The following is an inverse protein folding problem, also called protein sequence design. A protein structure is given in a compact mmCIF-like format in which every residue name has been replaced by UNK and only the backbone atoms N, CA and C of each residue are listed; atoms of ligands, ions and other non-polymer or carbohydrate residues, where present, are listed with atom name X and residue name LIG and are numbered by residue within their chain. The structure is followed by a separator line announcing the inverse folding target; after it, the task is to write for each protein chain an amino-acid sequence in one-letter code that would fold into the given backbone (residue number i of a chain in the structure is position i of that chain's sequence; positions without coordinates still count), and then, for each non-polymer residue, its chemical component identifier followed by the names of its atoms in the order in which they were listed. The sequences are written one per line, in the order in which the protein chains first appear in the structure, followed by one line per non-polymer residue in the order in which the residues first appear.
data_IF_437855471766
#
_entry.id   IF_437855471766
#
_cell.length_a   1.000
_cell.length_b   1.000
_cell.length_c   1.000
_cell.angle_alpha   90.00
_cell.angle_beta   90.00
_cell.angle_gamma   90.00
#
_symmetry.space_group_name_H-M   'P 1'
#
loop_
_entity.id
_entity.type
_entity.pdbx_description
1 polymer ?
#
# COMPACT_ATOMS: atom_id res chain seq x y z
N UNK A 1 -26.87 15.84 -33.35
CA UNK A 1 -26.84 14.44 -32.44
C UNK A 1 -25.10 14.62 -32.07
N UNK A 2 -23.88 14.35 -33.25
CA UNK A 2 -22.47 14.59 -32.97
C UNK A 2 -22.39 15.20 -32.11
N UNK A 3 -22.70 16.88 -32.01
CA UNK A 3 -22.63 17.56 -30.61
C UNK A 3 -22.61 17.35 -29.52
N UNK A 4 -23.67 16.73 -29.17
CA UNK A 4 -24.30 16.40 -28.08
C UNK A 4 -23.11 15.29 -27.49
N UNK A 5 -22.90 14.21 -27.96
CA UNK A 5 -21.70 13.49 -27.96
C UNK A 5 -20.61 13.55 -27.72
N UNK A 6 -20.10 14.95 -28.41
CA UNK A 6 -18.72 15.33 -28.41
C UNK A 6 -18.55 16.09 -27.02
N UNK A 7 -19.87 16.79 -26.66
CA UNK A 7 -19.87 17.45 -25.58
C UNK A 7 -19.47 16.77 -23.93
N UNK A 8 -20.58 15.39 -24.43
CA UNK A 8 -20.39 14.51 -23.12
C UNK A 8 -19.13 13.59 -23.06
N UNK A 9 -18.48 13.72 -23.94
CA UNK A 9 -17.28 13.38 -24.16
C UNK A 9 -16.43 13.79 -23.86
N UNK A 10 -16.47 15.57 -23.71
CA UNK A 10 -15.58 16.65 -23.36
C UNK A 10 -15.78 16.26 -21.87
N UNK A 11 -17.52 16.46 -21.02
CA UNK A 11 -17.49 16.01 -19.75
C UNK A 11 -16.96 15.21 -18.85
N UNK A 12 -17.10 14.39 -19.38
CA UNK A 12 -15.94 12.33 -19.19
C UNK A 12 -14.42 12.58 -19.21
N UNK A 13 -14.07 13.55 -20.27
CA UNK A 13 -12.55 14.30 -20.30
C UNK A 13 -11.93 15.16 -18.83
N UNK A 14 -13.13 16.11 -18.69
CA UNK A 14 -13.03 17.44 -17.64
C UNK A 14 -13.60 16.15 -16.11
N UNK A 15 -13.88 15.33 -16.09
CA UNK A 15 -14.00 14.43 -14.66
C UNK A 15 -13.01 13.64 -14.90
N UNK A 16 -12.16 13.24 -15.74
CA UNK A 16 -10.65 12.61 -15.27
C UNK A 16 -9.61 14.02 -15.34
N UNK A 17 -9.82 15.12 -15.17
CA UNK A 17 -8.93 15.95 -15.16
C UNK A 17 -9.41 16.59 -13.63
N UNK A 18 -10.06 16.04 -12.76
CA UNK A 18 -10.46 16.36 -11.42
C UNK A 18 -9.10 15.35 -10.36
N UNK A 19 -8.39 14.86 -11.26
CA UNK A 19 -7.05 13.94 -10.63
C UNK A 19 -6.09 15.10 -10.20
N UNK A 20 -5.68 15.41 -8.84
CA UNK A 20 -4.27 15.76 -8.10
C UNK A 20 -4.07 17.30 -8.94
N UNK A 21 -5.32 18.31 -7.87
CA UNK A 21 -4.86 18.97 -7.39
C UNK A 21 -4.28 18.98 -6.05
N UNK A 22 -2.40 19.22 -6.21
CA UNK A 22 -1.60 18.78 -5.48
C UNK A 22 -2.01 19.79 -4.40
N UNK A 23 -2.49 19.75 -3.05
CA UNK A 23 -3.16 20.68 -1.67
C UNK A 23 -1.34 21.09 -1.56
N UNK A 24 -0.56 22.47 -1.68
CA UNK A 24 0.32 22.64 -0.79
C UNK A 24 -0.47 22.97 0.06
N UNK A 25 -0.19 22.39 1.10
CA UNK A 25 -0.45 22.36 2.83
C UNK A 25 0.48 23.26 3.93
N UNK A 26 -0.19 24.26 4.22
CA UNK A 26 0.26 24.81 4.90
C UNK A 26 1.28 23.69 6.37
N UNK A 27 2.08 23.57 5.93
CA UNK A 27 3.32 22.86 7.09
C UNK A 27 4.34 23.76 7.34
N UNK A 28 4.69 23.32 8.70
CA UNK A 28 5.93 24.32 9.19
C UNK A 28 7.00 24.38 7.57
N UNK A 29 6.95 26.23 7.50
CA UNK A 29 8.33 25.79 6.43
C UNK A 29 9.29 25.66 6.22
N UNK A 30 10.14 24.63 5.51
CA UNK A 30 11.25 24.20 5.37
C UNK A 30 11.26 22.77 5.28
N UNK A 31 10.21 21.75 6.02
CA UNK A 31 10.01 20.20 5.66
C UNK A 31 10.23 19.96 4.35
N UNK A 32 10.96 18.56 3.89
CA UNK A 32 10.84 18.14 2.43
C UNK A 32 8.92 17.41 2.18
N UNK A 33 8.43 17.85 1.32
CA UNK A 33 6.84 17.16 1.44
C UNK A 33 7.28 15.51 0.25
N UNK A 34 8.82 15.14 -0.45
CA UNK A 34 8.52 14.20 -1.15
C UNK A 34 10.28 14.10 -0.97
N UNK A 35 10.63 12.19 -1.28
CA UNK A 35 11.40 11.85 -1.71
C UNK A 35 11.69 11.12 -2.41
N UNK A 36 12.25 11.13 -4.02
CA UNK A 36 12.27 10.47 -4.85
C UNK A 36 11.21 10.94 -5.34
N UNK A 37 10.64 10.16 -6.16
CA UNK A 37 9.08 9.99 -6.54
C UNK A 37 7.74 9.78 -5.16
N UNK A 38 8.18 9.92 -4.33
CA UNK A 38 7.36 9.33 -2.91
C UNK A 38 6.93 10.45 -2.61
N UNK A 39 5.72 11.24 -2.11
CA UNK A 39 4.85 11.97 -1.41
C UNK A 39 5.27 11.55 -0.48
N UNK A 40 5.66 12.40 1.17
CA UNK A 40 6.07 12.40 2.57
C UNK A 40 5.15 12.96 3.09
N UNK A 41 3.75 12.51 3.76
CA UNK A 41 2.70 13.33 4.14
C UNK A 41 2.62 13.59 5.80
N UNK A 42 2.97 14.54 6.27
CA UNK A 42 2.36 14.49 7.70
C UNK A 42 1.46 13.64 8.20
N UNK A 43 1.67 12.21 9.44
CA UNK A 43 2.62 12.97 10.52
C UNK A 43 3.97 12.33 9.85
N UNK A 44 4.02 11.45 8.64
CA UNK A 44 5.55 11.45 8.26
C UNK A 44 6.33 12.53 8.05
N UNK A 45 7.31 12.73 8.28
CA UNK A 45 8.21 13.37 7.86
C UNK A 45 9.74 13.22 7.84
N UNK A 46 10.76 13.92 7.06
CA UNK A 46 11.96 13.95 7.15
C UNK A 46 12.85 15.37 7.54
N UNK A 47 14.01 14.94 8.72
CA UNK A 47 14.27 15.88 9.48
C UNK A 47 13.95 16.42 10.87
N UNK A 48 14.53 17.11 11.52
CA UNK A 48 13.88 17.63 12.90
C UNK A 48 12.84 18.67 12.48
N UNK A 49 11.77 17.88 13.85
CA UNK A 49 10.55 18.84 13.98
C UNK A 49 9.48 18.35 12.79
N UNK A 50 10.17 17.84 11.72
CA UNK A 50 8.97 17.36 10.34
C UNK A 50 8.22 16.18 10.67
N UNK A 51 8.08 15.32 11.18
CA UNK A 51 7.68 14.52 11.83
C UNK A 51 6.61 14.28 13.09
N UNK A 52 5.30 13.67 13.31
CA UNK A 52 5.00 12.91 14.42
C UNK A 52 6.18 11.91 15.41
N UNK A 53 6.23 11.58 16.69
CA UNK A 53 7.35 10.65 17.35
C UNK A 53 6.72 9.46 16.73
N UNK A 54 7.65 8.69 16.49
CA UNK A 54 8.22 7.17 15.24
C UNK A 54 7.14 7.07 14.28
N UNK A 55 7.47 8.54 13.18
CA UNK A 55 6.70 8.45 11.89
C UNK A 55 8.11 9.37 11.01
N UNK A 56 9.22 9.22 11.71
CA UNK A 56 10.71 9.87 11.01
C UNK A 56 11.03 9.11 9.66
N UNK A 57 10.85 9.70 8.79
CA UNK A 57 11.39 8.73 7.65
C UNK A 57 13.39 9.49 7.21
N UNK A 58 14.31 8.58 6.53
CA UNK A 58 15.16 8.88 6.07
C UNK A 58 14.95 9.16 4.44
N UNK A 59 15.66 10.16 4.09
CA UNK A 59 15.56 9.98 2.28
C UNK A 59 16.89 9.90 1.99
N UNK A 60 17.56 8.83 1.39
CA UNK A 60 18.47 8.00 1.27
C UNK A 60 19.06 8.20 -0.43
N UNK A 61 19.78 8.25 -0.75
CA UNK A 61 20.48 8.25 -2.23
C UNK A 61 21.38 6.60 -2.61
N UNK A 62 20.56 6.57 -2.96
CA UNK A 62 21.15 5.30 -3.66
C UNK A 62 22.35 5.01 -4.55
N UNK A 63 23.01 4.12 -4.97
CA UNK A 63 24.08 4.26 -6.08
C UNK A 63 23.84 4.82 -7.52
N UNK A 64 22.69 4.27 -7.68
CA UNK A 64 22.24 5.02 -9.20
C UNK A 64 22.04 6.30 -9.01
N UNK A 65 21.80 7.21 -7.76
CA UNK A 65 21.57 8.93 -7.46
C UNK A 65 20.19 9.10 -7.21
N UNK A 66 19.85 7.93 -6.87
CA UNK A 66 17.88 8.48 -6.99
C UNK A 66 17.41 8.78 -5.11
N UNK A 67 17.35 9.21 -5.06
CA UNK A 67 16.26 9.62 -3.88
C UNK A 67 15.81 8.56 -3.38
N UNK A 68 14.91 7.84 -2.18
CA UNK A 68 14.54 6.86 -1.99
C UNK A 68 14.25 6.85 -0.42
N UNK A 69 12.61 7.25 0.04
CA UNK A 69 12.44 7.40 1.66
C UNK A 69 12.44 5.92 2.37
N UNK A 70 12.90 5.71 3.68
CA UNK A 70 13.26 4.80 3.92
C UNK A 70 12.60 4.60 5.69
N UNK A 71 11.65 4.11 6.11
CA UNK A 71 11.33 3.76 7.45
C UNK A 71 12.57 2.83 8.21
N UNK A 72 13.39 3.30 9.02
CA UNK A 72 14.15 2.13 9.73
C UNK A 72 15.57 2.43 8.51
N UNK A 73 15.59 0.61 8.46
CA UNK A 73 16.37 0.00 7.07
C UNK A 73 15.58 -0.39 6.20
N UNK A 74 14.12 0.08 6.11
CA UNK A 74 13.16 -0.54 4.75
C UNK A 74 12.50 1.05 3.92
N UNK A 75 13.08 0.33 2.54
CA UNK A 75 12.19 1.53 1.29
C UNK A 75 10.86 1.48 1.60
N UNK A 76 10.62 2.39 1.89
CA UNK A 76 8.97 3.04 1.52
C UNK A 76 8.58 3.54 0.18
N UNK A 77 7.80 2.97 -0.52
CA UNK A 77 7.40 3.31 -2.02
C UNK A 77 5.80 3.89 -2.37
N UNK A 78 5.08 4.17 -0.86
CA UNK A 78 3.73 4.85 -1.06
C UNK A 78 3.23 4.73 0.46
N UNK A 79 2.30 6.23 0.29
CA UNK A 79 2.20 6.23 1.73
C UNK A 79 0.96 7.07 1.32
N UNK A 80 -0.16 6.46 2.19
CA UNK A 80 -1.59 6.93 1.60
C UNK A 80 -2.76 7.34 2.76
N UNK A 81 -2.82 8.73 3.49
CA UNK A 81 -3.03 9.25 4.51
C UNK A 81 -4.29 8.89 4.85
N UNK A 82 -5.82 8.78 3.69
CA UNK A 82 -7.02 8.13 3.99
C UNK A 82 -6.62 7.10 4.34
N UNK A 83 -5.94 5.88 3.93
CA UNK A 83 -5.99 4.47 4.12
C UNK A 83 -5.52 4.62 5.71
N UNK A 84 -4.61 5.39 6.07
CA UNK A 84 -3.92 4.82 6.99
C UNK A 84 -2.52 3.85 7.10
N UNK A 85 -2.31 4.10 5.29
CA UNK A 85 -1.41 2.94 5.25
C UNK A 85 0.08 3.34 4.48
N UNK A 86 0.94 2.55 4.25
CA UNK A 86 1.98 2.69 3.93
C UNK A 86 2.60 1.30 2.92
N UNK A 87 2.95 1.17 2.35
CA UNK A 87 3.53 0.42 1.22
C UNK A 87 5.02 0.02 1.61
N UNK A 88 5.87 -1.04 1.80
CA UNK A 88 7.03 -0.88 2.09
C UNK A 88 7.99 -2.21 1.49
N UNK A 89 8.74 -1.75 1.14
CA UNK A 89 9.82 -2.93 0.12
C UNK A 89 10.38 -4.31 1.42
N UNK A 90 10.11 -5.33 1.51
CA UNK A 90 10.50 -6.13 2.01
C UNK A 90 11.96 -6.72 1.62
N UNK A 91 12.64 -7.73 2.06
CA UNK A 91 13.01 -9.44 1.61
C UNK A 91 12.84 -10.14 0.98
N UNK A 92 12.92 -11.14 0.26
CA UNK A 92 11.90 -12.22 -0.01
C UNK A 92 12.73 -13.31 0.34
N UNK A 93 12.47 -14.10 1.04
CA UNK A 93 12.96 -14.85 1.99
C UNK A 93 13.40 -16.38 0.92
N UNK A 94 14.65 -16.68 0.74
CA UNK A 94 15.27 -17.96 -0.29
C UNK A 94 15.86 -19.13 0.40
N UNK A 95 15.63 -20.43 -0.09
CA UNK A 95 15.97 -21.19 0.33
C UNK A 95 16.42 -22.29 -1.28
N UNK A 96 17.65 -21.70 -0.98
CA UNK A 96 18.18 -22.47 -2.43
C UNK A 96 19.19 -23.88 -2.72
N UNK A 97 19.34 -24.99 -3.41
CA UNK A 97 20.44 -25.86 -3.41
C UNK A 97 21.25 -25.42 -4.08
N UNK A 98 22.60 -25.23 -3.66
CA UNK A 98 24.01 -24.81 -3.69
C UNK A 98 24.55 -26.33 -3.82
N UNK A 99 24.53 -26.72 -5.78
CA UNK A 99 25.06 -27.71 -6.27
C UNK A 99 26.41 -27.66 -6.13
N UNK A 100 27.62 -26.96 -5.80
CA UNK A 100 28.90 -26.87 -5.26
C UNK A 100 29.16 -27.01 -4.04
N UNK A 101 28.34 -26.77 -2.97
CA UNK A 101 28.46 -27.64 -1.60
C UNK A 101 27.46 -28.12 -1.04
N UNK A 102 26.94 -28.95 -2.34
CA UNK A 102 25.46 -30.06 -1.63
C UNK A 102 24.90 -29.87 -0.63
N UNK A 103 24.81 -28.44 -0.56
CA UNK A 103 23.49 -28.16 0.82
C UNK A 103 22.31 -27.26 0.35
N UNK A 104 21.68 -27.00 1.18
CA UNK A 104 20.54 -26.17 0.90
C UNK A 104 20.81 -24.52 2.06
N UNK A 105 20.96 -23.98 1.28
CA UNK A 105 20.97 -22.67 2.12
C UNK A 105 19.67 -21.32 2.01
N UNK A 106 19.51 -21.39 3.12
CA UNK A 106 18.78 -20.52 3.18
C UNK A 106 19.34 -19.04 3.67
N UNK A 107 18.67 -18.01 2.53
CA UNK A 107 18.32 -16.45 3.34
C UNK A 107 17.03 -16.02 3.89
N UNK A 108 16.68 -15.70 5.06
CA UNK A 108 16.08 -15.62 5.84
C UNK A 108 15.44 -14.09 6.10
N UNK A 109 14.53 -13.39 6.08
CA UNK A 109 14.36 -12.34 6.07
C UNK A 109 13.47 -12.09 7.30
N UNK A 110 13.63 -10.67 8.71
CA UNK A 110 12.50 -10.86 9.46
C UNK A 110 12.39 -9.71 9.52
N UNK A 111 10.93 -8.81 9.54
CA UNK A 111 11.07 -7.54 9.91
C UNK A 111 10.04 -7.03 11.42
N UNK A 112 11.16 -6.04 12.09
CA UNK A 112 10.57 -5.50 13.30
C UNK A 112 10.18 -4.40 13.15
N UNK A 113 8.69 -4.16 13.58
CA UNK A 113 8.17 -2.65 13.75
C UNK A 113 7.49 -2.65 15.04
N UNK A 114 7.71 -3.53 16.05
CA UNK A 114 7.60 -3.16 17.73
C UNK A 114 7.82 -1.44 18.13
N UNK A 115 7.86 -0.90 18.75
CA UNK A 115 7.62 0.24 19.33
C UNK A 115 7.49 0.90 18.09
N UNK A 116 7.12 0.80 17.11
CA UNK A 116 6.48 1.71 16.21
C UNK A 116 5.04 2.13 15.98
N UNK A 117 4.59 3.54 15.21
CA UNK A 117 3.19 3.63 15.13
C UNK A 117 2.62 2.23 14.00
N UNK A 118 3.50 1.52 13.45
CA UNK A 118 2.91 0.73 12.61
C UNK A 118 2.65 -0.97 12.55
N UNK A 119 1.66 -1.06 11.84
CA UNK A 119 1.29 -3.04 11.76
C UNK A 119 1.06 -3.46 9.99
N UNK A 120 1.67 -4.76 10.37
CA UNK A 120 1.35 -5.34 9.65
C UNK A 120 -0.10 -5.70 8.95
N UNK A 121 -0.62 -5.10 7.95
CA UNK A 121 -2.31 -5.65 7.53
C UNK A 121 -2.08 -6.76 7.16
N UNK A 122 -3.17 -7.04 8.03
CA UNK A 122 -4.21 -8.37 8.05
C UNK A 122 -5.16 -8.79 7.21
N UNK A 123 -5.38 -8.02 6.32
CA UNK A 123 -6.04 -7.78 4.98
C UNK A 123 -6.05 -7.94 3.90
N UNK A 124 -4.78 -6.96 3.52
CA UNK A 124 -3.81 -6.83 2.89
C UNK A 124 -3.24 -7.92 2.58
N UNK A 125 -2.17 -8.23 3.38
CA UNK A 125 -1.32 -8.73 3.10
C UNK A 125 -1.26 -10.52 3.31
N UNK A 126 -1.11 -11.51 2.52
CA UNK A 126 -0.18 -12.80 2.68
C UNK A 126 0.82 -13.50 2.81
N UNK A 127 1.00 -13.90 3.49
CA UNK A 127 2.42 -14.95 3.95
C UNK A 127 2.08 -15.51 2.58
N UNK A 128 3.27 -15.61 1.75
CA UNK A 128 3.27 -16.65 0.25
C UNK A 128 4.64 -17.28 0.26
N UNK A 129 4.24 -18.33 0.20
CA UNK A 129 5.43 -19.81 0.01
C UNK A 129 5.08 -20.36 -1.36
N UNK A 130 6.27 -19.65 -2.37
CA UNK A 130 6.47 -20.13 -3.94
C UNK A 130 7.23 -21.06 -3.80
N UNK A 131 7.21 -22.47 -4.40
CA UNK A 131 8.30 -23.72 -4.50
C UNK A 131 7.95 -24.99 -4.23
N UNK A 132 8.23 -26.14 -4.19
CA UNK A 132 7.59 -27.33 -4.76
C UNK A 132 8.01 -28.79 -3.45
N UNK A 133 7.47 -29.08 -2.75
CA UNK A 133 8.17 -29.49 -1.50
C UNK A 133 9.02 -28.82 -0.62
N UNK A 134 8.12 -27.80 -0.28
CA UNK A 134 8.60 -26.58 0.82
C UNK A 134 7.77 -26.72 2.16
N UNK A 135 8.53 -26.38 2.94
CA UNK A 135 7.38 -25.73 4.09
C UNK A 135 8.26 -24.44 4.75
N UNK A 136 7.45 -23.36 4.69
CA UNK A 136 8.16 -22.13 5.40
C UNK A 136 7.21 -21.76 6.40
N UNK A 137 7.66 -21.25 7.22
CA UNK A 137 6.63 -20.55 8.52
C UNK A 137 6.77 -19.19 8.38
N UNK A 138 5.69 -18.60 8.93
CA UNK A 138 5.73 -16.89 9.16
C UNK A 138 6.01 -17.14 10.90
N UNK A 139 6.54 -16.13 11.98
CA UNK A 139 6.23 -15.97 13.10
C UNK A 139 6.79 -14.91 13.56
N UNK A 140 6.18 -15.03 14.74
CA UNK A 140 6.52 -13.49 16.07
C UNK A 140 7.09 -14.73 17.49
N UNK A 141 7.95 -15.33 17.82
CA UNK A 141 8.43 -16.56 18.70
C UNK A 141 8.64 -15.77 20.18
N UNK A 142 8.18 -14.40 19.93
CA UNK A 142 8.74 -13.51 21.69
C UNK A 142 7.67 -13.84 22.26
N UNK A 143 7.93 -13.39 24.02
CA UNK A 143 7.01 -14.50 24.80
C UNK A 143 5.91 -14.08 24.85
N UNK A 144 5.52 -12.75 24.56
CA UNK A 144 3.78 -11.87 24.96
C UNK A 144 3.08 -11.79 23.80
N UNK A 145 3.63 -12.42 22.57
CA UNK A 145 3.11 -12.35 21.28
C UNK A 145 3.08 -13.71 20.40
N UNK A 146 3.31 -15.03 20.82
CA UNK A 146 3.61 -15.94 19.86
C UNK A 146 2.71 -16.02 18.51
N UNK A 147 3.41 -15.81 17.71
CA UNK A 147 2.49 -16.42 16.76
C UNK A 147 3.35 -17.27 15.76
N UNK A 148 2.27 -18.71 15.29
CA UNK A 148 3.43 -19.54 13.91
C UNK A 148 2.15 -19.48 13.11
N UNK A 149 2.53 -19.14 11.52
CA UNK A 149 1.33 -19.99 11.10
C UNK A 149 2.70 -20.41 9.85
N UNK A 150 2.33 -21.64 9.29
CA UNK A 150 2.98 -21.90 7.89
C UNK A 150 2.28 -22.54 6.96
N UNK A 151 3.07 -22.39 5.33
CA UNK A 151 2.60 -22.69 4.44
C UNK A 151 2.94 -23.88 3.20
N UNK A 152 2.68 -25.16 2.61
CA UNK A 152 3.25 -25.68 2.35
C UNK A 152 2.86 -25.89 0.94
N UNK A 153 3.41 -25.22 -0.35
CA UNK A 153 3.26 -25.78 -1.68
C UNK A 153 3.50 -27.09 -1.75
N UNK A 154 3.40 -27.91 -2.63
CA UNK A 154 3.39 -29.05 -3.45
C UNK A 154 3.34 -29.24 -4.53
N UNK A 155 4.41 -30.04 -5.34
CA UNK A 155 3.73 -30.32 -6.64
C UNK A 155 4.18 -31.86 -7.30
N UNK A 156 3.69 -32.34 -8.64
CA UNK A 156 4.39 -33.82 -9.05
C UNK A 156 5.22 -33.54 -9.82
N UNK A 157 5.55 -32.52 -11.03
CA UNK A 157 6.13 -32.33 -12.10
C UNK A 157 5.62 -30.81 -12.41
N UNK A 158 6.29 -30.13 -13.38
CA UNK A 158 6.34 -28.92 -13.92
C UNK A 158 5.24 -28.92 -14.47
N UNK A 159 4.54 -29.90 -15.01
CA UNK A 159 2.84 -30.01 -16.19
C UNK A 159 1.75 -29.73 -15.05
N UNK A 160 2.19 -29.93 -13.60
CA UNK A 160 0.93 -29.59 -12.36
C UNK A 160 1.00 -28.44 -11.87
N UNK A 161 2.03 -27.20 -12.69
CA UNK A 161 1.90 -25.73 -12.14
C UNK A 161 0.73 -25.51 -12.80
N UNK A 162 0.10 -24.49 -12.21
CA UNK A 162 -1.12 -23.63 -12.67
C UNK A 162 -0.68 -22.48 -12.39
N UNK A 163 -0.74 -21.22 -13.75
CA UNK A 163 -0.62 -20.07 -13.95
C UNK A 163 -1.98 -19.21 -12.90
N UNK A 164 -1.50 -17.78 -11.90
CA UNK A 164 -2.67 -17.73 -11.29
C UNK A 164 -3.30 -18.51 -10.18
N UNK A 165 -3.02 -19.47 -9.93
CA UNK A 165 -3.24 -20.57 -9.00
C UNK A 165 -2.11 -20.46 -7.85
N UNK A 166 -2.54 -20.24 -6.41
CA UNK A 166 -2.17 -20.29 -5.35
C UNK A 166 -2.81 -21.06 -4.06
N UNK A 167 -2.98 -22.06 -4.27
CA UNK A 167 -3.58 -22.93 -3.82
C UNK A 167 -3.26 -24.03 -3.38
N UNK A 168 -2.08 -24.13 -2.83
CA UNK A 168 -1.18 -25.75 -2.49
C UNK A 168 -0.21 -26.36 -3.72
N UNK A 169 -0.28 -25.47 -5.05
CA UNK A 169 0.16 -26.24 -6.14
C UNK A 169 0.96 -25.04 -6.43
N UNK A 170 2.42 -25.72 -5.85
CA UNK A 170 3.61 -24.66 -6.67
C UNK A 170 3.94 -23.25 -5.98
N UNK A 171 2.35 -23.30 -4.82
CA UNK A 171 2.24 -21.73 -4.09
C UNK A 171 1.20 -21.98 -3.30
N UNK A 172 1.53 -21.28 -1.92
CA UNK A 172 0.07 -21.34 -1.44
C UNK A 172 0.32 -20.02 -0.46
N UNK A 173 -0.73 -19.15 0.59
CA UNK A 173 -1.14 -18.47 1.00
C UNK A 173 -1.71 -18.94 2.46
N UNK A 174 -1.10 -18.37 3.31
CA UNK A 174 -1.51 -17.93 4.57
C UNK A 174 -2.37 -16.60 5.14
N UNK A 175 -2.89 -16.25 5.76
CA UNK A 175 -3.31 -14.70 6.35
C UNK A 175 -2.37 -14.78 7.50
N UNK A 176 -2.41 -13.72 7.94
CA UNK A 176 -1.51 -12.94 9.25
C UNK A 176 -2.91 -12.69 10.42
N UNK A 177 -2.14 -12.82 11.83
CA UNK A 177 -3.74 -11.79 12.55
C UNK A 177 -2.87 -10.48 12.62
N UNK A 178 -4.17 -9.67 13.34
CA UNK A 178 -4.53 -8.82 13.55
C UNK A 178 -3.14 -8.14 14.60
N UNK A 179 -2.50 -7.22 14.88
CA UNK A 179 -2.27 -6.84 15.42
C UNK A 179 -0.55 -7.38 15.47
N UNK A 180 -0.03 -7.63 14.76
CA UNK A 180 1.26 -8.14 14.11
C UNK A 180 2.33 -7.14 13.85
N UNK A 181 2.96 -6.62 14.75
CA UNK A 181 4.29 -6.23 14.73
C UNK A 181 5.99 -6.54 14.13
N UNK A 182 6.04 -7.60 14.53
CA UNK A 182 7.25 -7.99 14.38
C UNK A 182 6.67 -9.91 13.82
N UNK A 183 7.40 -9.88 12.95
CA UNK A 183 7.84 -11.46 12.14
C UNK A 183 9.23 -11.88 11.89
N UNK A 184 9.36 -13.53 12.13
CA UNK A 184 10.97 -13.84 10.77
C UNK A 184 10.23 -14.70 10.21
N UNK A 185 10.93 -15.03 9.03
CA UNK A 185 10.40 -16.08 8.04
C UNK A 185 11.64 -17.30 8.39
N UNK A 186 11.11 -18.71 8.67
CA UNK A 186 12.13 -19.84 8.66
C UNK A 186 10.92 -20.73 7.61
N UNK A 187 12.56 -21.56 6.95
CA UNK A 187 12.40 -23.04 6.43
C UNK A 187 12.67 -24.28 7.00
N UNK A 188 11.78 -24.97 6.99
CA UNK A 188 11.82 -26.32 7.65
C UNK A 188 12.64 -27.14 6.72
N UNK A 189 14.18 -27.28 8.04
CA UNK A 189 14.76 -28.19 7.24
C UNK A 189 14.69 -29.48 6.96
N UNK A 190 13.44 -30.24 7.25
CA UNK A 190 13.79 -31.38 7.69
C UNK A 190 12.31 -31.96 6.17
N UNK A 191 12.05 -30.68 5.63
CA UNK A 191 11.42 -30.46 4.65
C UNK A 191 12.00 -31.26 3.08
N UNK A 192 12.04 -32.49 2.91
CA UNK A 192 12.85 -32.81 1.89
C UNK A 192 12.54 -32.51 -0.12
N UNK A 193 13.24 -31.73 -0.30
CA UNK A 193 12.90 -30.85 -1.73
C UNK A 193 13.66 -31.61 -2.68
N UNK A 194 15.08 -32.98 -2.22
CA UNK A 194 16.02 -33.55 -3.54
C UNK A 194 14.90 -34.08 -4.56
N UNK A 195 14.30 -34.72 -4.33
CA UNK A 195 13.28 -35.04 -5.95
C UNK A 195 12.91 -34.07 -6.78
N UNK A 196 12.46 -33.14 -6.48
CA UNK A 196 12.18 -32.02 -7.40
C UNK A 196 13.44 -30.78 -8.13
N UNK A 197 14.56 -31.00 -7.20
CA UNK A 197 15.62 -29.93 -7.48
C UNK A 197 16.18 -29.89 -8.83
N UNK A 198 15.72 -30.71 -10.04
CA UNK A 198 16.08 -30.75 -11.16
C UNK A 198 14.91 -29.17 -11.33
N UNK A 199 14.06 -29.21 -10.96
CA UNK A 199 12.92 -28.16 -11.74
C UNK A 199 12.71 -27.06 -10.96
N UNK A 200 12.79 -27.46 -9.40
CA UNK A 200 12.18 -26.52 -8.08
C UNK A 200 13.39 -26.40 -7.38
N UNK A 201 14.54 -25.57 -8.78
CA UNK A 201 15.73 -25.55 -7.57
C UNK A 201 15.95 -24.17 -6.37
N UNK A 202 14.86 -23.67 -6.28
CA UNK A 202 14.93 -22.43 -5.47
C UNK A 202 13.40 -22.44 -4.92
N UNK A 203 13.22 -22.30 -3.31
CA UNK A 203 11.95 -21.98 -3.21
C UNK A 203 11.75 -20.56 -2.00
N UNK A 204 11.04 -19.72 -2.32
CA UNK A 204 10.73 -18.30 -1.61
C UNK A 204 9.35 -18.27 -0.78
N UNK A 205 9.73 -17.45 0.44
CA UNK A 205 8.71 -17.38 1.22
C UNK A 205 8.77 -15.65 1.78
N UNK A 206 8.02 -14.88 1.41
CA UNK A 206 7.32 -13.40 1.89
C UNK A 206 6.18 -13.29 2.18
N UNK A 207 6.44 -12.15 2.95
CA UNK A 207 4.76 -11.39 3.32
C UNK A 207 4.41 -10.57 2.30
N UNK A 208 3.57 -10.36 1.47
CA UNK A 208 3.31 -9.63 0.13
C UNK A 208 2.11 -8.86 0.16
N UNK A 209 1.87 -8.01 -0.20
CA UNK A 209 0.30 -7.53 -0.65
C UNK A 209 -0.23 -8.70 -1.82
N UNK A 210 -1.66 -9.42 -1.25
CA UNK A 210 -2.01 -10.13 -1.91
C UNK A 210 -2.08 -9.99 -3.52
N UNK A 211 -3.06 -8.69 -3.06
CA UNK A 211 -3.60 -8.17 -4.56
C UNK A 211 -2.87 -7.69 -5.90
N UNK A 212 -1.60 -7.33 -5.48
CA UNK A 212 -0.15 -7.20 -6.22
C UNK A 212 0.32 -8.40 -6.86
N UNK A 213 -0.22 -9.61 -6.41
CA UNK A 213 0.79 -10.83 -6.54
C UNK A 213 -0.19 -11.87 -7.24
N UNK A 214 0.55 -12.38 -8.40
CA UNK A 214 0.02 -13.39 -9.23
C UNK A 214 1.07 -14.55 -9.27
N UNK A 215 0.89 -15.85 -9.29
CA UNK A 215 1.59 -16.55 -9.43
C UNK A 215 2.01 -17.19 -10.62
N UNK A 216 3.49 -17.29 -11.07
CA UNK A 216 3.58 -17.71 -12.42
C UNK A 216 4.74 -18.82 -12.39
N UNK A 217 4.46 -20.46 -13.39
CA UNK A 217 4.80 -21.54 -13.16
C UNK A 217 6.67 -21.38 -13.19
N UNK A 218 7.32 -20.14 -13.98
CA UNK A 218 8.23 -19.42 -14.22
C UNK A 218 8.92 -19.24 -12.90
N UNK A 219 8.14 -19.34 -11.66
CA UNK A 219 8.77 -18.92 -10.42
C UNK A 219 9.70 -19.71 -9.72
N UNK A 220 8.83 -21.28 -10.23
CA UNK A 220 9.46 -22.26 -9.98
C UNK A 220 10.52 -22.98 -10.53
N UNK A 221 10.42 -23.07 -11.97
CA UNK A 221 11.06 -23.58 -12.90
C UNK A 221 12.85 -22.61 -13.15
N UNK A 222 12.87 -21.20 -12.54
CA UNK A 222 13.70 -20.43 -12.46
C UNK A 222 13.73 -19.51 -11.81
N UNK A 223 14.50 -18.38 -12.08
CA UNK A 223 14.68 -17.16 -10.36
C UNK A 223 14.33 -16.28 -10.90
N UNK A 224 13.22 -16.10 -11.92
CA UNK A 224 12.34 -14.98 -12.41
C UNK A 224 11.61 -14.53 -11.33
N UNK A 225 11.03 -15.23 -10.16
CA UNK A 225 10.56 -14.47 -9.14
C UNK A 225 11.51 -13.00 -8.46
N UNK A 226 12.71 -13.69 -8.15
CA UNK A 226 14.01 -12.79 -7.84
C UNK A 226 14.10 -11.74 -7.96
N UNK A 227 14.44 -12.27 -10.14
CA UNK A 227 15.25 -11.02 -10.57
C UNK A 227 14.09 -10.25 -11.25
N UNK A 228 12.83 -10.25 -11.21
CA UNK A 228 11.81 -9.15 -11.31
C UNK A 228 11.41 -8.11 -10.13
N UNK A 229 11.56 -8.90 -9.07
CA UNK A 229 11.73 -7.95 -8.04
C UNK A 229 12.85 -7.59 -7.00
N UNK A 230 13.73 -7.11 -7.81
CA UNK A 230 14.98 -7.12 -7.42
C UNK A 230 14.98 -7.57 -5.88
N UNK A 231 14.99 -8.82 -5.88
CA UNK A 231 14.80 -9.83 -4.22
C UNK A 231 13.96 -8.81 -3.31
N UNK A 232 13.15 -8.12 -3.35
CA UNK A 232 11.97 -7.34 -2.51
C UNK A 232 10.31 -7.55 -2.89
N UNK A 233 9.90 -7.77 -2.18
CA UNK A 233 8.25 -7.35 -2.62
C UNK A 233 7.79 -6.30 -1.81
N UNK A 234 6.52 -5.70 -2.70
CA UNK A 234 5.66 -5.22 -1.59
C UNK A 234 4.70 -5.50 -0.66
N UNK A 235 4.62 -4.99 0.63
CA UNK A 235 3.40 -5.30 1.77
C UNK A 235 3.15 -3.96 2.40
N UNK A 236 2.16 -3.99 2.69
CA UNK A 236 1.32 -3.12 3.16
C UNK A 236 1.31 -2.90 4.94
N UNK A 237 1.71 -2.10 5.51
CA UNK A 237 1.49 -2.00 6.96
C UNK A 237 0.16 -0.70 7.24
N UNK A 238 -0.43 -1.21 8.22
CA UNK A 238 -1.33 0.20 8.46
C UNK A 238 -0.73 1.08 9.80
N UNK A 239 -0.72 2.19 9.29
CA UNK A 239 -0.54 3.12 10.54
C UNK A 239 -1.44 3.90 12.11
N UNK A 240 -1.12 3.90 13.12
CA UNK A 240 -1.81 4.31 13.94
C UNK A 240 -1.06 5.58 14.91
N UNK A 241 -1.95 6.72 14.99
CA UNK A 241 -1.76 7.52 16.33
C UNK A 241 -1.90 7.08 17.62
N UNK A 242 -0.70 6.77 18.73
CA UNK A 242 -1.00 6.59 19.92
C UNK A 242 -1.51 4.97 19.82
N UNK A 243 -1.99 4.12 21.01
CA UNK A 243 -2.43 3.33 21.94
C UNK A 243 -3.94 3.29 22.70
N UNK A 244 -4.63 4.43 22.70
CA UNK A 244 -5.59 5.07 23.18
C UNK A 244 -6.87 4.91 22.20
N UNK A 245 -8.22 4.84 22.28
CA UNK A 245 -9.44 4.93 21.62
C UNK A 245 -9.37 6.42 21.46
N UNK A 246 -9.95 6.67 20.10
CA UNK A 246 -10.74 8.11 19.89
C UNK A 246 -11.44 8.79 21.10
N UNK A 247 -12.30 8.26 22.09
CA UNK A 247 -13.09 8.75 23.24
C UNK A 247 -12.16 8.99 24.09
N UNK A 248 -11.10 8.81 24.57
CA UNK A 248 -10.06 8.82 25.30
C UNK A 248 -9.40 9.95 24.65
N UNK A 249 -8.37 9.97 23.63
CA UNK A 249 -7.78 10.74 23.08
C UNK A 249 -8.59 11.97 22.69
N UNK A 250 -9.80 12.38 22.31
CA UNK A 250 -10.65 13.58 22.06
C UNK A 250 -10.52 14.17 24.04
N UNK A 251 -10.46 13.40 24.86
CA UNK A 251 -10.50 14.07 26.19
C UNK A 251 -8.78 14.93 26.69
N UNK A 252 -7.54 14.65 25.86
CA UNK A 252 -6.90 14.54 26.02
C UNK A 252 -6.00 15.74 24.73
N UNK A 253 -6.74 17.36 24.89
CA UNK A 253 -6.15 18.00 23.31
C UNK A 253 -4.83 18.30 23.70
N UNK A 254 -3.76 17.99 24.29
CA UNK A 254 -2.55 18.82 24.15
C UNK A 254 -1.71 17.59 23.25
N UNK A 255 -2.71 16.05 23.05
CA UNK A 255 -1.73 14.85 22.66
C UNK A 255 -2.79 14.48 21.40
N UNK A 256 -4.07 15.16 21.01
CA UNK A 256 -4.91 14.70 20.00
C UNK A 256 -4.30 15.26 18.84
N UNK A 257 -4.53 14.38 18.13
CA UNK A 257 -3.44 14.31 17.04
C UNK A 257 -4.99 15.35 15.26
N UNK A 258 -5.80 14.79 15.89
CA UNK A 258 -7.06 15.04 14.45
C UNK A 258 -7.25 16.99 14.76
N UNK A 259 -6.04 17.93 14.59
CA UNK A 259 -6.11 19.20 14.75
C UNK A 259 -6.85 19.77 13.66
N UNK A 260 -7.08 19.39 12.81
CA UNK A 260 -7.69 20.51 11.54
C UNK A 260 -9.15 20.37 11.74
N UNK A 261 -9.27 21.68 11.35
CA UNK A 261 -11.22 21.79 11.07
C UNK A 261 -11.63 20.55 10.08
N UNK A 262 -12.84 19.96 10.38
CA UNK A 262 -13.39 19.79 9.59
C UNK A 262 -12.80 18.25 9.62
N UNK A 263 -12.09 17.61 10.38
CA UNK A 263 -11.64 16.10 10.68
C UNK A 263 -12.41 15.51 12.20
N UNK A 264 -12.53 14.05 11.44
CA UNK A 264 -12.71 13.49 12.84
C UNK A 264 -11.90 12.40 12.81
N UNK A 265 -11.78 11.36 14.55
CA UNK A 265 -10.82 10.59 14.52
C UNK A 265 -11.74 9.28 14.77
N UNK A 266 -10.97 7.65 14.31
CA UNK A 266 -11.63 6.91 13.87
C UNK A 266 -10.37 5.63 14.46
N UNK A 267 -11.37 4.86 15.59
CA UNK A 267 -10.54 3.68 16.23
C UNK A 267 -9.54 2.49 14.88
N UNK A 268 -8.84 2.59 15.25
CA UNK A 268 -8.09 1.44 14.39
C UNK A 268 -8.79 0.29 14.36
N UNK A 269 -8.59 -0.43 13.18
CA UNK A 269 -9.06 -2.07 13.39
C UNK A 269 -8.49 -3.18 12.97
N UNK A 270 -6.75 -2.97 12.90
CA UNK A 270 -5.83 -3.45 13.01
C UNK A 270 -5.15 -3.62 14.30
N UNK A 271 -5.20 -2.74 15.31
CA UNK A 271 -4.92 -2.79 16.71
C UNK A 271 -5.58 -1.51 17.88
N UNK A 272 -4.93 -1.19 18.55
CA UNK A 272 -4.66 0.07 19.47
C UNK A 272 -4.61 1.36 18.80
N UNK A 273 -5.31 2.21 19.58
CA UNK A 273 -4.70 3.42 18.18
C UNK A 273 -6.20 4.16 17.80
N UNK A 274 -5.57 5.11 17.06
CA UNK A 274 -6.53 5.78 15.75
C UNK A 274 -6.02 6.20 14.70
N UNK A 275 -6.74 6.84 13.93
CA UNK A 275 -6.48 7.56 12.77
C UNK A 275 -7.58 8.83 12.91
N UNK A 276 -7.35 9.80 12.04
CA UNK A 276 -7.78 10.94 11.30
C UNK A 276 -7.85 10.97 10.35
N UNK A 277 -9.40 11.26 9.62
CA UNK A 277 -9.87 11.60 8.32
C UNK A 277 -10.52 12.85 8.27
N UNK A 278 -10.59 14.04 7.09
CA UNK A 278 -11.52 14.39 6.69
C UNK A 278 -12.74 14.28 6.86
N UNK A 279 -13.68 15.13 7.05
CA UNK A 279 -14.87 14.79 6.73
C UNK A 279 -15.51 14.49 5.61
N UNK A 280 -17.22 14.33 5.50
CA UNK A 280 -17.55 13.83 4.43
C UNK A 280 -17.48 15.46 3.88
N UNK A 281 -17.23 15.73 2.63
CA UNK A 281 -17.01 16.96 1.81
C UNK A 281 -15.35 17.89 1.62
N UNK A 282 -14.63 17.23 2.55
CA UNK A 282 -13.65 17.65 2.37
C UNK A 282 -12.77 16.81 2.39
N UNK A 283 -10.90 17.67 1.61
CA UNK A 283 -9.80 16.63 1.19
C UNK A 283 -8.82 16.90 1.67
N UNK A 284 -7.41 16.84 1.57
CA UNK A 284 -6.41 16.89 2.45
C UNK A 284 -5.85 16.15 3.75
N UNK A 285 -5.48 16.93 4.65
CA UNK A 285 -4.44 16.07 5.75
C UNK A 285 -5.02 16.61 7.17
N UNK A 286 -5.56 15.70 7.60
CA UNK A 286 -6.29 16.07 9.34
C UNK A 286 -5.30 16.39 10.31
N UNK A 287 -4.20 16.40 10.17
CA UNK A 287 -3.23 16.08 10.97
C UNK A 287 -2.45 17.40 10.92
N UNK A 288 -2.90 18.36 10.22
CA UNK A 288 -2.11 19.92 9.95
C UNK A 288 -3.63 20.80 10.01
N UNK A 289 -3.27 21.64 10.65
CA UNK A 289 -4.21 23.05 11.02
C UNK A 289 -4.60 23.38 9.54
N UNK A 290 -5.80 23.49 9.31
CA UNK A 290 -6.61 23.91 8.31
C UNK A 290 -6.16 23.10 6.58
N UNK A 291 -5.39 21.77 7.30
CA UNK A 291 -5.23 20.95 6.06
C UNK A 291 -6.68 20.28 5.73
N UNK A 292 -7.69 19.99 6.26
CA UNK A 292 -8.79 19.57 5.73
C UNK A 292 -9.50 20.43 4.70
N UNK A 293 -9.81 20.89 3.70
CA UNK A 293 -10.12 21.65 2.67
C UNK A 293 -11.28 21.50 2.05
N UNK A 294 -12.09 21.94 2.24
CA UNK A 294 -13.92 21.66 1.50
C UNK A 294 -13.24 21.32 0.09
N UNK A 295 -13.87 20.85 -0.67
CA UNK A 295 -13.87 21.00 -2.52
C UNK A 295 -14.76 22.07 -2.50
N UNK A 296 -14.27 23.52 -3.40
CA UNK A 296 -14.94 24.35 -3.14
C UNK A 296 -16.22 24.59 -3.85
N UNK A 297 -17.46 24.62 -3.62
CA UNK A 297 -18.49 24.51 -3.93
C UNK A 297 -18.76 25.46 -5.16
N UNK A 298 -17.79 26.48 -5.78
CA UNK A 298 -18.05 27.17 -6.17
C UNK A 298 -17.63 26.71 -7.50
N UNK A 299 -16.60 25.94 -8.00
CA UNK A 299 -16.28 25.25 -8.80
C UNK A 299 -17.41 24.55 -9.47
N UNK A 300 -18.01 23.48 -8.78
CA UNK A 300 -19.19 22.53 -8.87
C UNK A 300 -20.54 23.08 -9.35
N UNK A 301 -20.93 24.89 -8.53
CA UNK A 301 -21.92 26.02 -9.19
C UNK A 301 -21.33 26.35 -10.29
N UNK A 302 -20.24 26.64 -10.52
CA UNK A 302 -19.74 27.22 -11.79
C UNK A 302 -20.14 25.95 -12.78
N UNK A 303 -20.00 25.00 -12.88
CA UNK A 303 -19.79 23.88 -13.35
C UNK A 303 -21.40 23.70 -13.89
N UNK A 304 -22.07 23.76 -12.58
CA UNK A 304 -23.45 23.40 -13.28
C UNK A 304 -24.34 24.69 -13.77
N UNK A 305 -24.11 25.70 -13.50
CA UNK A 305 -24.02 27.24 -13.84
C UNK A 305 -23.73 26.91 -15.46
N UNK A 306 -22.66 26.78 -15.95
CA UNK A 306 -22.16 27.08 -17.04
C UNK A 306 -22.94 25.94 -17.90
N UNK A 307 -23.49 24.75 -17.65
CA UNK A 307 -24.29 23.37 -18.24
C UNK A 307 -25.33 24.23 -18.28
N UNK A 308 -26.21 24.94 -16.99
CA UNK A 308 -27.55 25.05 -17.33
C UNK A 308 -28.01 26.18 -18.52
N UNK A 309 -26.51 27.20 -18.51
CA UNK A 309 -26.62 28.75 -19.85
C UNK A 309 -26.72 27.66 -20.93
N UNK A 310 -25.16 26.65 -21.16
CA UNK A 310 -25.76 26.09 -22.48
C UNK A 310 -26.77 25.33 -22.62
N UNK A 311 -27.37 24.63 -21.94
CA UNK A 311 -28.60 24.55 -22.36
C UNK A 311 -29.47 25.35 -22.72
N UNK A 312 -29.85 26.34 -21.70
CA UNK A 312 -30.58 27.41 -22.30
C UNK A 312 -30.43 28.12 -24.05
N UNK A 313 -28.72 28.40 -24.31
CA UNK A 313 -28.51 28.22 -25.24
C UNK A 313 -28.84 27.67 -26.33
N UNK A 314 -28.68 26.12 -26.02
CA UNK A 314 -29.12 25.30 -27.30
C UNK A 314 -30.49 24.97 -27.29
N UNK A 315 -31.19 25.48 -27.04
CA UNK A 315 -32.96 25.27 -26.55
C UNK A 315 -33.06 26.71 -27.88
N UNK A 316 -32.74 27.64 -27.20
CA UNK A 316 -33.35 28.74 -28.32
C UNK A 316 -32.59 28.53 -29.58
N UNK A 317 -30.85 28.36 -29.32
CA UNK A 317 -30.80 27.99 -31.08
C UNK A 317 -31.83 27.02 -31.79
N UNK A 318 -32.19 25.46 -31.50
CA UNK A 318 -32.86 24.98 -31.83
C UNK A 318 -34.39 25.67 -32.10
N UNK A 319 -34.90 26.28 -30.99
CA UNK A 319 -36.14 26.86 -31.42
C UNK A 319 -36.24 28.20 -33.28
N UNK A 320 -35.05 28.53 -32.86
CA UNK A 320 -34.48 29.64 -33.62
C UNK A 320 -34.94 28.88 -35.11
N UNK A 321 -34.03 27.42 -35.34
CA UNK A 321 -33.71 26.71 -36.58
C UNK A 321 -35.50 26.30 -37.13
N UNK A 322 -36.08 26.45 -35.71
CA UNK A 322 -37.50 25.68 -36.26
C UNK A 322 -38.69 26.22 -36.65
N UNK A 323 -38.71 27.99 -36.36
CA UNK A 323 -39.22 28.89 -36.97
C UNK A 323 -38.60 29.36 -38.33
N UNK A 324 -37.29 29.19 -38.58
CA UNK A 324 -36.69 29.50 -40.25
C UNK A 324 -37.51 28.21 -41.10
N UNK A 325 -37.61 27.04 -40.85
CA UNK A 325 -38.26 25.75 -41.38
C UNK A 325 -39.84 25.70 -41.58
N UNK A 326 -40.02 26.77 -40.69
CA UNK A 326 -42.01 27.34 -41.01
C UNK A 326 -42.27 27.77 -41.79
N UNK A 327 -41.53 28.86 -42.29
CA UNK A 327 -41.66 29.84 -43.37
C UNK A 327 -41.18 29.57 -44.84
#
# INVERSE_FOLDING_TARGET
MEEAVLVYRLFQLLLLLTGAAASAESRRDGCPTSCGDVDIPYPFGIGPNCFRDGFELYCNKTEAGVEKPFFGNVEIIDISLPLGQARMLNHISQQCYDSQNKSIVPDEWYLNLDDTPCRFSDVHNKFTVIGCYTLAYIGSFQKNNRYSSGCVPTCYNELSLVNGSCSGIGCCQTSIPKGLTYYTVEFDSRFNSSGVINFSRCSYAVLLEANAFNFSSSYITTTEFMDMNNQRAPLVVDWEIGNETCEAAIQNQTSYACISANSACFNSTNGPGYLCQCSSGYQGNPYVHDGCRGTSSSLALLLLCSMCIYMVYERRRFAKVKKINET
#
